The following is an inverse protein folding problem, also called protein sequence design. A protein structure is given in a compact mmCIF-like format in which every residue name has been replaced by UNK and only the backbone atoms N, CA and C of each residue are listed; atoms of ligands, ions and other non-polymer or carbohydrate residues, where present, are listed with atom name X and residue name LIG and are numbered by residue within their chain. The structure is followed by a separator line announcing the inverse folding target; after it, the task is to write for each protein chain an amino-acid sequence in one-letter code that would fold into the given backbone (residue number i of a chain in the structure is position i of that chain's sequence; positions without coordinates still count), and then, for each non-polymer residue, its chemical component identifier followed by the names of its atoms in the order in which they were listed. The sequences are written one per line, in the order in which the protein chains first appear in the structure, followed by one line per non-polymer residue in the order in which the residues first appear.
data_IF_635740752848
#
_entry.id   IF_635740752848
#
_cell.length_a   1.000
_cell.length_b   1.000
_cell.length_c   1.000
_cell.angle_alpha   90.00
_cell.angle_beta   90.00
_cell.angle_gamma   90.00
#
_symmetry.space_group_name_H-M   'P 1'
#
loop_
_entity.id
_entity.type
_entity.pdbx_description
1 polymer ?
#
# COMPACT_ATOMS: atom_id res chain seq x y z
N UNK A 1 -8.00 5.28 17.36
CA UNK A 1 -6.66 4.88 17.50
C UNK A 1 -6.31 5.83 18.35
N UNK A 2 -5.69 5.20 19.38
CA UNK A 2 -5.25 7.16 20.61
C UNK A 2 -3.91 7.55 20.42
N UNK A 3 -3.16 8.40 20.52
CA UNK A 3 -2.10 8.59 20.80
C UNK A 3 -1.40 9.99 21.68
N UNK A 4 -0.79 9.75 22.62
CA UNK A 4 -0.51 10.36 23.41
C UNK A 4 0.84 11.85 22.93
N UNK A 5 0.44 12.79 23.42
CA UNK A 5 1.25 13.87 22.48
C UNK A 5 1.81 14.49 24.25
N UNK A 6 3.31 14.82 23.89
CA UNK A 6 4.01 15.90 25.08
C UNK A 6 4.05 17.21 24.37
N UNK A 7 4.68 18.41 25.49
CA UNK A 7 4.27 19.84 25.65
C UNK A 7 5.07 19.76 23.94
N UNK A 8 6.59 19.38 23.44
CA UNK A 8 6.96 19.45 22.04
C UNK A 8 5.80 19.87 20.69
N UNK A 9 5.28 18.85 21.15
CA UNK A 9 4.21 18.85 19.66
C UNK A 9 3.16 19.50 20.18
N UNK A 10 2.55 19.97 21.19
CA UNK A 10 1.88 20.71 21.12
C UNK A 10 0.70 21.98 20.96
N UNK A 11 1.89 22.59 20.75
CA UNK A 11 1.62 24.17 20.30
C UNK A 11 1.45 23.91 18.61
N UNK A 12 1.82 23.08 17.96
CA UNK A 12 2.18 22.53 16.69
C UNK A 12 0.70 22.31 15.75
N UNK A 13 0.28 20.87 16.85
CA UNK A 13 -0.66 20.33 16.70
C UNK A 13 -2.14 21.01 17.06
N UNK A 14 -1.90 22.38 18.11
CA UNK A 14 -3.37 22.61 18.14
C UNK A 14 -3.25 23.94 17.06
N UNK A 15 -2.53 24.33 16.60
CA UNK A 15 -2.39 25.13 15.38
C UNK A 15 -3.12 24.32 14.09
N UNK A 16 -2.49 23.45 14.19
CA UNK A 16 -3.10 22.81 12.84
C UNK A 16 -4.58 22.06 13.31
N UNK A 17 -5.08 21.84 14.31
CA UNK A 17 -6.25 21.30 14.60
C UNK A 17 -7.46 22.65 14.74
N UNK A 18 -6.85 23.21 14.94
CA UNK A 18 -7.79 25.28 14.94
C UNK A 18 -7.66 26.01 13.55
N UNK A 19 -6.83 25.23 12.83
CA UNK A 19 -6.61 26.21 11.23
C UNK A 19 -7.79 25.64 10.38
N UNK A 20 -8.14 26.61 9.39
CA UNK A 20 -9.39 26.38 8.70
C UNK A 20 -8.38 25.27 7.60
N UNK A 21 -7.58 25.31 7.39
CA UNK A 21 -6.82 24.21 6.42
C UNK A 21 -7.27 22.58 7.13
N UNK A 22 -6.71 22.69 8.52
CA UNK A 22 -6.63 21.59 9.14
C UNK A 22 -8.00 21.23 8.77
N UNK A 23 -9.34 22.07 9.38
CA UNK A 23 -10.60 21.36 9.37
C UNK A 23 -10.73 21.38 8.08
N UNK A 24 -10.63 21.47 7.04
CA UNK A 24 -11.22 21.16 5.18
C UNK A 24 -10.19 19.83 5.26
N UNK A 25 -8.91 20.09 5.24
CA UNK A 25 -8.33 18.59 5.32
C UNK A 25 -8.90 17.28 5.90
N UNK A 26 -9.14 17.51 7.16
CA UNK A 26 -10.10 16.47 7.87
C UNK A 26 -11.40 16.14 7.14
N UNK A 27 -12.18 17.07 6.98
CA UNK A 27 -13.57 16.90 6.62
C UNK A 27 -13.43 16.45 5.20
N UNK A 28 -12.81 16.22 4.14
CA UNK A 28 -12.53 15.78 2.89
C UNK A 28 -11.61 14.42 3.05
N UNK A 29 -11.55 13.72 4.07
CA UNK A 29 -10.41 12.92 4.37
C UNK A 29 -9.25 12.46 4.12
N UNK A 30 -8.59 13.72 3.23
CA UNK A 30 -7.42 13.91 3.13
C UNK A 30 -6.29 14.05 4.24
N UNK A 31 -7.18 14.21 5.44
CA UNK A 31 -5.75 13.74 6.66
C UNK A 31 -6.46 12.86 7.64
N UNK A 32 -6.08 12.27 8.30
CA UNK A 32 -6.95 11.44 8.83
C UNK A 32 -7.74 12.00 9.92
N UNK A 33 -9.00 11.95 10.01
CA UNK A 33 -10.27 12.69 11.11
C UNK A 33 -9.50 12.45 12.21
N UNK A 34 -8.86 13.28 13.26
CA UNK A 34 -8.27 13.54 14.15
C UNK A 34 -9.12 14.73 15.19
N UNK A 35 -9.18 14.33 16.65
CA UNK A 35 -9.66 15.37 17.44
C UNK A 35 -8.92 14.98 18.87
N UNK A 36 -8.61 16.24 19.73
CA UNK A 36 -8.40 15.89 21.12
C UNK A 36 -9.54 15.01 21.98
N UNK A 37 -9.28 14.55 22.87
CA UNK A 37 -10.46 13.89 24.06
C UNK A 37 -10.12 14.96 25.06
N UNK A 38 -11.72 15.34 25.23
CA UNK A 38 -11.81 16.01 25.98
C UNK A 38 -11.23 16.01 27.63
N UNK A 39 -11.84 16.55 28.52
CA UNK A 39 -11.00 16.67 30.34
C UNK A 39 -11.62 15.24 30.82
N UNK A 40 -13.02 14.96 30.57
CA UNK A 40 -13.77 13.48 31.23
C UNK A 40 -13.38 12.61 30.60
N UNK A 41 -12.90 12.36 28.68
CA UNK A 41 -12.80 11.32 28.45
C UNK A 41 -11.57 11.00 28.96
N UNK A 42 -10.32 12.10 29.04
CA UNK A 42 -9.28 11.80 29.96
C UNK A 42 -8.78 10.79 30.98
N UNK A 43 -9.62 11.94 31.83
CA UNK A 43 -9.88 10.99 33.39
C UNK A 43 -10.47 9.69 32.93
N UNK A 44 -11.11 9.36 32.33
CA UNK A 44 -11.91 8.19 32.44
C UNK A 44 -10.48 7.20 32.00
N UNK A 45 -10.11 7.17 30.92
CA UNK A 45 -8.82 6.69 30.13
C UNK A 45 -7.27 6.54 31.16
N UNK A 46 -7.46 7.81 31.83
CA UNK A 46 -6.27 7.74 32.63
C UNK A 46 -7.01 6.71 33.82
N UNK A 47 -7.69 6.78 34.34
CA UNK A 47 -8.33 5.59 35.34
C UNK A 47 -7.47 4.21 35.15
N UNK A 48 -7.23 3.59 33.90
CA UNK A 48 -6.24 2.46 33.69
C UNK A 48 -4.97 3.15 34.21
N UNK A 49 -4.51 2.38 35.34
CA UNK A 49 -2.70 2.06 35.54
C UNK A 49 -2.02 2.57 34.64
N UNK A 50 -2.28 1.49 33.66
CA UNK A 50 -0.90 1.50 32.74
C UNK A 50 -1.27 2.19 31.75
N UNK A 51 -2.41 2.45 31.26
CA UNK A 51 -2.85 3.92 30.48
C UNK A 51 -1.95 5.15 31.06
N UNK A 52 -2.27 5.55 32.24
CA UNK A 52 -1.44 6.71 33.12
C UNK A 52 -0.01 6.55 33.37
N UNK A 53 0.73 5.28 33.43
CA UNK A 53 1.72 5.53 33.76
C UNK A 53 2.66 5.15 32.33
N UNK A 54 1.70 5.10 31.20
CA UNK A 54 2.45 5.41 29.83
C UNK A 54 2.15 6.65 29.47
N UNK A 55 0.87 7.65 29.88
CA UNK A 55 1.26 8.94 29.93
C UNK A 55 1.99 9.53 30.62
N UNK A 56 2.41 9.43 31.71
CA UNK A 56 3.49 9.92 32.59
C UNK A 56 4.80 10.13 32.05
N UNK A 57 4.95 9.05 31.79
CA UNK A 57 6.49 8.40 31.29
C UNK A 57 7.12 9.09 30.13
N UNK A 58 5.48 9.46 28.79
CA UNK A 58 5.95 10.42 27.45
C UNK A 58 5.99 11.81 27.89
N UNK A 59 5.43 12.16 29.41
CA UNK A 59 5.47 13.65 29.47
C UNK A 59 4.05 13.91 28.94
N UNK A 60 2.93 13.30 28.94
CA UNK A 60 1.82 13.57 27.80
C UNK A 60 1.00 14.98 28.36
N UNK A 61 0.42 15.73 27.69
CA UNK A 61 -0.22 16.96 27.73
C UNK A 61 -1.67 16.33 26.95
N UNK A 62 -1.83 15.90 25.65
CA UNK A 62 -3.00 15.69 24.80
C UNK A 62 -3.00 14.37 24.73
N UNK A 63 -3.92 14.18 24.42
CA UNK A 63 -4.75 12.55 23.97
C UNK A 63 -5.68 12.84 23.01
N UNK A 64 -5.16 12.21 21.91
CA UNK A 64 -5.53 12.72 20.20
C UNK A 64 -6.70 11.01 20.44
N UNK A 65 -7.31 11.39 19.26
CA UNK A 65 -8.42 10.00 18.77
C UNK A 65 -8.08 10.18 17.43
N UNK A 66 -7.77 9.12 16.65
CA UNK A 66 -7.56 9.11 15.38
C UNK A 66 -8.69 8.17 14.76
N UNK A 67 -9.57 8.57 13.62
CA UNK A 67 -9.96 7.92 13.24
C UNK A 67 -9.41 5.91 12.41
N UNK A 68 -9.52 5.02 12.51
CA UNK A 68 -8.81 3.93 12.15
C UNK A 68 -8.79 4.05 10.73
N UNK A 69 -7.55 3.59 9.74
CA UNK A 69 -7.93 3.04 8.72
C UNK A 69 -7.76 1.23 8.60
N UNK A 70 -8.78 0.77 7.98
CA UNK A 70 -9.21 -0.61 8.30
C UNK A 70 -8.08 -1.29 8.31
N UNK A 71 -7.32 -1.61 6.94
CA UNK A 71 -5.89 -2.10 6.68
C UNK A 71 -4.97 -1.36 6.16
N UNK A 72 -3.82 -0.94 7.07
CA UNK A 72 -2.47 -0.54 7.00
C UNK A 72 -1.62 -0.79 5.57
N UNK A 73 -1.47 -0.15 4.83
CA UNK A 73 -0.24 -0.67 3.73
C UNK A 73 0.62 0.41 3.94
N UNK A 74 2.40 -0.38 3.43
CA UNK A 74 3.22 0.35 3.79
C UNK A 74 3.80 0.42 2.07
N UNK A 75 4.59 1.50 1.60
CA UNK A 75 5.37 2.16 0.38
C UNK A 75 5.70 0.98 -0.57
N UNK A 76 6.37 -0.42 0.25
CA UNK A 76 7.00 -1.04 -0.30
C UNK A 76 6.31 -2.41 -1.14
N UNK A 77 4.78 -2.13 -0.62
CA UNK A 77 3.57 -2.96 -0.96
C UNK A 77 3.02 -2.23 -1.64
N UNK A 78 3.29 -0.68 -2.50
CA UNK A 78 2.45 -0.42 -3.14
C UNK A 78 2.92 -0.16 -4.71
N UNK A 79 2.22 -0.20 -5.40
CA UNK A 79 2.25 0.35 -7.06
C UNK A 79 3.14 1.63 -7.24
N UNK A 80 3.60 1.76 -8.29
CA UNK A 80 4.33 3.14 -8.63
C UNK A 80 2.92 4.04 -9.00
N UNK A 81 2.19 3.45 -9.12
CA UNK A 81 0.69 4.72 -9.21
C UNK A 81 0.16 5.30 -7.57
N UNK A 82 0.23 4.27 -6.73
CA UNK A 82 0.27 4.36 -5.61
C UNK A 82 1.37 5.36 -5.04
N UNK A 83 2.45 5.02 -4.86
CA UNK A 83 3.46 6.22 -4.91
C UNK A 83 3.54 7.18 -5.61
N UNK A 84 3.13 7.66 -6.53
CA UNK A 84 3.04 8.53 -7.53
C UNK A 84 1.91 9.46 -6.82
N UNK A 85 0.80 8.96 -6.44
CA UNK A 85 -0.48 9.64 -5.68
C UNK A 85 -0.40 10.10 -4.17
N UNK A 86 0.31 9.14 -3.48
CA UNK A 86 0.83 10.00 -2.38
C UNK A 86 1.96 10.79 -2.40
N UNK A 87 2.78 11.08 -3.42
CA UNK A 87 3.59 12.18 -3.51
C UNK A 87 3.09 13.37 -3.68
N UNK A 88 1.40 13.05 -4.51
CA UNK A 88 0.77 14.32 -5.35
C UNK A 88 -0.05 14.67 -3.72
N UNK A 89 -0.49 14.05 -2.90
CA UNK A 89 -0.94 14.39 -1.88
C UNK A 89 -0.17 15.17 -1.08
N UNK A 90 1.32 14.59 -0.63
CA UNK A 90 2.15 15.61 -0.01
C UNK A 90 2.59 17.22 -0.42
N UNK A 91 2.35 17.06 -1.80
CA UNK A 91 2.45 18.38 -2.40
C UNK A 91 1.60 19.28 -2.43
N UNK A 92 0.54 18.96 -2.29
CA UNK A 92 -1.01 19.14 -1.99
C UNK A 92 -1.24 19.68 -0.73
N UNK A 93 -1.06 19.21 0.55
CA UNK A 93 -0.68 19.09 1.85
C UNK A 93 0.33 20.36 1.77
N UNK A 94 1.42 20.62 1.49
CA UNK A 94 2.22 21.35 1.68
C UNK A 94 1.87 22.27 1.36
N UNK A 95 1.13 22.76 -0.12
CA UNK A 95 1.10 24.24 -0.71
C UNK A 95 -0.53 24.64 -0.15
N UNK A 96 -1.49 23.46 0.22
CA UNK A 96 -2.31 23.85 1.48
C UNK A 96 -2.51 24.46 2.83
N UNK A 97 -1.45 24.02 3.32
CA UNK A 97 -0.81 24.53 4.46
C UNK A 97 -0.43 25.50 4.59
N UNK A 98 0.18 26.41 3.44
CA UNK A 98 0.85 27.52 3.57
C UNK A 98 -0.08 28.81 3.50
N UNK A 99 -1.04 28.93 3.48
CA UNK A 99 -2.81 29.65 3.21
C UNK A 99 -2.95 30.11 5.11
N UNK A 100 -2.35 29.19 5.79
CA UNK A 100 -2.73 29.12 7.21
C UNK A 100 -1.24 29.84 8.21
N UNK A 101 -0.22 29.52 7.55
CA UNK A 101 1.35 30.01 7.98
C UNK A 101 1.54 28.50 8.28
N UNK A 102 1.08 27.42 8.11
CA UNK A 102 1.63 26.42 8.47
C UNK A 102 2.90 25.91 7.35
N UNK A 103 2.73 24.20 7.79
CA UNK A 103 4.19 23.76 7.02
C UNK A 103 3.93 21.83 7.34
N UNK A 104 4.91 20.85 6.49
CA UNK A 104 5.26 20.03 6.91
C UNK A 104 6.84 19.55 6.97
N UNK A 105 6.90 19.18 8.52
CA UNK A 105 8.43 18.99 8.88
C UNK A 105 8.65 17.33 8.05
N UNK A 106 7.92 16.21 7.61
CA UNK A 106 8.51 15.47 7.01
C UNK A 106 7.62 15.06 5.43
N UNK A 107 8.27 14.79 4.60
CA UNK A 107 7.88 14.65 3.15
C UNK A 107 8.03 12.54 2.94
N UNK A 108 8.04 11.64 3.88
CA UNK A 108 7.58 10.52 3.72
C UNK A 108 6.58 9.81 3.17
N UNK A 109 6.46 8.68 2.61
CA UNK A 109 5.45 8.03 2.27
C UNK A 109 5.09 7.19 3.47
N UNK A 110 5.61 7.13 4.44
CA UNK A 110 5.25 6.50 5.82
C UNK A 110 4.46 7.27 6.65
N UNK A 111 3.89 8.65 6.04
CA UNK A 111 3.10 9.00 6.83
C UNK A 111 1.79 8.88 5.90
N UNK A 112 2.01 8.16 5.07
CA UNK A 112 0.84 8.07 4.07
C UNK A 112 0.21 6.42 4.47
N UNK A 113 -1.06 6.44 4.83
CA UNK A 113 -1.89 5.26 4.02
C UNK A 113 -2.77 5.36 2.99
N UNK A 114 -3.53 4.11 2.92
CA UNK A 114 -4.74 4.28 1.77
C UNK A 114 -6.06 3.61 2.45
N UNK A 115 -6.78 3.97 1.73
CA UNK A 115 -8.63 3.98 2.04
C UNK A 115 -8.86 3.57 0.55
N UNK A 116 -9.07 2.15 0.44
CA UNK A 116 -9.21 1.48 -1.06
C UNK A 116 -7.93 2.50 -2.03
N UNK A 117 -8.49 2.80 -2.59
CA UNK A 117 -7.50 3.56 -3.65
C UNK A 117 -7.10 4.61 -3.55
N UNK A 118 -7.47 5.27 -2.23
CA UNK A 118 -7.52 7.03 -1.89
C UNK A 118 -5.92 7.32 -1.03
N UNK A 119 -5.40 8.02 -1.17
CA UNK A 119 -3.97 8.24 -0.36
C UNK A 119 -4.77 9.35 0.82
N UNK A 120 -4.41 8.76 2.00
CA UNK A 120 -4.70 9.24 3.31
C UNK A 120 -3.41 9.53 4.71
N UNK A 121 -3.11 10.92 4.55
CA UNK A 121 -2.29 11.80 5.54
C UNK A 121 -2.42 11.47 6.81
N UNK A 122 -1.37 10.92 7.54
CA UNK A 122 -2.11 9.93 8.95
C UNK A 122 -1.06 10.73 10.21
N UNK A 123 0.12 11.44 9.53
CA UNK A 123 1.11 11.76 10.59
C UNK A 123 0.42 13.41 11.03
N UNK A 124 -0.12 13.59 12.06
CA UNK A 124 -0.88 15.23 12.51
C UNK A 124 0.04 15.85 13.19
N UNK A 125 1.23 14.63 14.01
CA UNK A 125 2.36 15.88 14.62
C UNK A 125 3.25 15.87 13.34
N UNK A 126 3.40 15.61 11.94
CA UNK A 126 4.44 16.32 11.27
C UNK A 126 3.70 17.83 10.52
N UNK A 127 2.60 18.51 11.49
CA UNK A 127 2.45 19.77 10.57
C UNK A 127 3.12 20.70 11.72
N UNK A 128 3.60 21.87 11.04
CA UNK A 128 4.61 23.11 12.38
C UNK A 128 4.10 23.85 11.71
N UNK A 129 4.12 25.10 12.75
CA UNK A 129 3.70 26.62 12.20
C UNK A 129 5.22 27.20 11.82
N UNK A 130 4.75 27.91 10.60
CA UNK A 130 6.36 28.65 9.86
C UNK A 130 7.01 29.69 10.15
N UNK A 131 7.95 30.37 10.26
CA UNK A 131 7.98 31.41 10.48
C UNK A 131 7.89 32.44 9.46
N UNK A 132 7.22 33.54 9.68
CA UNK A 132 6.93 34.35 8.25
C UNK A 132 8.46 34.45 7.64
N UNK A 133 8.72 34.78 6.76
CA UNK A 133 10.47 34.95 5.83
C UNK A 133 10.96 33.81 5.99
N UNK A 134 10.34 32.41 6.47
CA UNK A 134 11.47 31.66 5.82
C UNK A 134 10.73 30.34 4.33
N UNK A 135 12.08 30.71 3.58
CA UNK A 135 11.90 30.03 1.72
C UNK A 135 11.95 28.87 2.01
N UNK A 136 12.30 28.08 3.21
CA UNK A 136 12.82 26.56 3.41
C UNK A 136 11.67 25.71 3.35
N UNK A 137 11.86 24.49 2.59
CA UNK A 137 11.09 23.66 2.66
C UNK A 137 12.24 22.25 2.71
N UNK A 138 12.31 22.26 4.24
CA UNK A 138 12.69 20.92 4.99
C UNK A 138 12.84 19.68 4.65
N UNK A 139 11.74 19.07 4.37
CA UNK A 139 11.39 17.92 3.97
C UNK A 139 12.06 17.49 2.25
N UNK A 140 12.47 18.95 1.68
CA UNK A 140 12.66 18.28 0.44
C UNK A 140 13.84 17.60 0.00
N UNK A 141 14.96 17.41 0.74
CA UNK A 141 15.64 16.05 0.36
C UNK A 141 14.98 14.55 0.80
N UNK A 142 14.19 14.59 1.75
CA UNK A 142 13.37 13.46 1.80
C UNK A 142 12.21 12.89 1.11
N UNK A 143 11.69 13.63 0.52
CA UNK A 143 10.79 13.76 -0.58
C UNK A 143 11.20 13.51 -1.75
N UNK A 144 12.60 14.22 -2.12
CA UNK A 144 13.30 13.32 -3.67
C UNK A 144 13.96 11.86 -3.39
N UNK A 145 14.43 11.67 -2.20
CA UNK A 145 15.01 10.21 -2.00
C UNK A 145 13.80 9.26 -1.29
N UNK A 146 13.02 9.41 -1.05
CA UNK A 146 11.55 8.71 -0.54
C UNK A 146 10.56 8.73 -1.61
N UNK A 147 10.11 9.48 -2.67
CA UNK A 147 9.37 9.71 -4.07
C UNK A 147 9.58 9.93 -5.31
N UNK A 148 10.38 10.77 -5.73
CA UNK A 148 10.58 10.95 -7.01
C UNK A 148 11.65 9.73 -7.27
N UNK A 149 13.04 9.46 -6.30
CA UNK A 149 14.25 8.71 -6.92
C UNK A 149 13.41 7.14 -6.82
N UNK A 150 12.70 6.69 -6.02
CA UNK A 150 12.14 5.37 -6.44
C UNK A 150 11.49 5.13 -7.93
N UNK A 151 10.46 6.57 -8.14
CA UNK A 151 9.87 6.46 -8.87
C UNK A 151 10.41 6.37 -10.11
N UNK A 152 11.29 7.21 -10.26
CA UNK A 152 12.61 7.52 -11.09
C UNK A 152 12.96 5.74 -11.47
N UNK A 153 13.58 5.25 -10.75
CA UNK A 153 14.42 3.69 -10.79
C UNK A 153 13.34 2.66 -11.00
N UNK A 154 11.75 2.89 -10.43
CA UNK A 154 11.17 1.90 -11.31
C UNK A 154 11.21 2.31 -13.01
N UNK A 155 10.89 3.76 -13.24
CA UNK A 155 10.48 3.50 -14.73
C UNK A 155 11.54 3.62 -15.50
N UNK A 156 12.65 3.89 -15.14
CA UNK A 156 14.15 3.90 -15.93
C UNK A 156 14.86 2.46 -15.93
N UNK A 157 15.25 1.89 -14.26
CA UNK A 157 15.57 0.62 -14.72
C UNK A 157 14.29 -0.80 -14.22
N UNK A 158 13.61 -0.76 -13.73
CA UNK A 158 12.36 -1.53 -13.70
C UNK A 158 12.70 -1.76 -12.26
N UNK A 159 13.03 -1.37 -11.36
CA UNK A 159 12.78 -1.42 -9.96
C UNK A 159 11.69 -1.69 -9.19
N UNK A 160 11.56 -2.64 -8.74
CA UNK A 160 10.39 -2.77 -7.90
C UNK A 160 10.15 -1.83 -6.53
N UNK A 161 9.33 -1.27 -6.29
CA UNK A 161 9.18 -0.68 -4.87
C UNK A 161 9.43 -1.22 -4.21
N UNK A 162 9.64 -2.57 -4.00
CA UNK A 162 9.48 -3.75 -2.92
C UNK A 162 10.87 -3.88 -2.58
N UNK A 163 11.84 -3.80 -3.87
CA UNK A 163 12.92 -3.72 -3.71
C UNK A 163 13.95 -2.56 -3.13
N UNK A 164 13.28 -1.74 -3.58
CA UNK A 164 14.03 -0.54 -2.88
C UNK A 164 13.45 -0.22 -1.33
N UNK A 165 11.92 0.31 -1.35
CA UNK A 165 11.69 0.81 0.13
C UNK A 165 11.53 -1.09 0.87
N UNK A 166 11.64 -2.05 0.71
CA UNK A 166 11.85 -3.12 1.76
C UNK A 166 13.28 -3.07 2.76
N UNK A 167 14.12 -2.07 2.10
CA UNK A 167 15.58 -2.44 2.73
C UNK A 167 16.48 -1.21 2.94
N UNK A 168 15.44 -0.09 2.30
CA UNK A 168 16.15 1.30 2.21
C UNK A 168 14.66 2.00 2.73
N UNK A 169 14.78 2.32 4.01
CA UNK A 169 13.36 2.98 4.78
C UNK A 169 13.51 4.52 4.16
N UNK A 170 14.73 5.15 4.17
CA UNK A 170 14.79 6.52 3.84
C UNK A 170 15.19 6.98 2.17
N UNK A 171 14.22 5.65 1.38
CA UNK A 171 14.98 5.79 -0.03
C UNK A 171 16.27 5.31 -0.47
N UNK A 172 16.32 6.31 -1.75
CA UNK A 172 17.12 6.54 -2.59
C UNK A 172 18.28 7.75 -2.75
N UNK A 173 19.38 7.43 -2.61
CA UNK A 173 20.81 8.80 -2.54
C UNK A 173 20.59 8.92 -4.28
N UNK A 174 20.88 10.46 -4.65
CA UNK A 174 21.57 10.50 -5.81
C UNK A 174 22.27 10.30 -6.54
N UNK A 175 23.39 9.61 -5.87
CA UNK A 175 24.73 8.99 -6.04
C UNK A 175 24.63 7.45 -6.27
N UNK A 176 23.65 7.06 -5.49
CA UNK A 176 23.32 5.63 -6.08
C UNK A 176 22.67 5.44 -7.55
N UNK A 177 21.77 6.48 -7.82
CA UNK A 177 20.96 6.09 -9.31
C UNK A 177 21.79 6.93 -9.85
N UNK A 178 22.84 7.83 -9.77
CA UNK A 178 23.95 8.11 -10.79
C UNK A 178 24.70 6.81 -11.00
N UNK A 179 25.11 5.83 -10.64
CA UNK A 179 26.03 5.12 -10.57
C UNK A 179 25.10 3.99 -11.56
N UNK A 180 23.57 4.05 -11.48
CA UNK A 180 22.95 2.90 -12.17
C UNK A 180 22.99 3.74 -13.89
N UNK A 181 22.76 4.84 -13.57
CA UNK A 181 22.40 5.82 -14.56
C UNK A 181 23.74 6.11 -15.92
N UNK A 182 22.87 5.86 -17.33
CA UNK A 182 23.72 5.82 -18.58
C UNK A 182 24.23 7.32 -18.77
N UNK A 183 25.53 7.59 -19.43
CA UNK A 183 25.84 8.76 -19.55
C UNK A 183 24.55 9.56 -20.13
N UNK A 184 23.95 9.83 -21.07
CA UNK A 184 23.19 10.62 -21.92
C UNK A 184 22.04 10.40 -21.26
N UNK A 185 21.72 9.41 -19.99
CA UNK A 185 20.32 9.98 -18.96
C UNK A 185 20.98 10.75 -17.93
N UNK A 186 22.16 10.95 -17.64
CA UNK A 186 22.63 12.43 -16.53
C UNK A 186 22.50 13.72 -16.93
N UNK A 187 22.35 13.60 -18.50
CA UNK A 187 22.15 15.08 -19.41
C UNK A 187 20.68 15.63 -19.37
N UNK A 188 19.90 14.75 -19.18
CA UNK A 188 18.18 15.14 -19.45
C UNK A 188 17.31 15.35 -18.36
N UNK A 189 16.41 16.04 -18.61
CA UNK A 189 15.52 16.19 -17.20
C UNK A 189 14.95 14.65 -17.11
N UNK A 190 14.44 13.96 -16.22
CA UNK A 190 14.16 14.63 -14.35
C UNK A 190 15.88 14.42 -14.16
N UNK A 191 16.47 13.26 -14.56
CA UNK A 191 18.10 12.44 -13.99
C UNK A 191 18.78 13.76 -13.84
N UNK A 192 18.90 15.14 -14.59
CA UNK A 192 19.81 15.86 -14.59
C UNK A 192 19.68 16.56 -13.21
N UNK A 193 18.66 17.17 -13.10
CA UNK A 193 18.14 17.93 -11.69
C UNK A 193 17.84 16.84 -10.35
N UNK A 194 17.30 15.53 -10.60
CA UNK A 194 17.45 14.70 -9.66
C UNK A 194 18.52 14.08 -8.77
N UNK A 195 19.55 13.88 -9.74
CA UNK A 195 20.98 13.03 -9.97
C UNK A 195 21.77 13.50 -10.22
N UNK A 196 22.32 13.84 -11.07
CA UNK A 196 23.60 14.35 -11.91
C UNK A 196 24.08 16.22 -10.85
N UNK A 197 23.02 17.08 -11.32
CA UNK A 197 23.48 18.06 -10.11
C UNK A 197 23.56 17.27 -8.65
N UNK A 198 22.71 17.03 -8.07
CA UNK A 198 23.11 16.63 -6.65
C UNK A 198 24.41 16.13 -6.16
N UNK A 199 24.57 14.94 -7.27
CA UNK A 199 25.80 14.06 -7.20
C UNK A 199 27.18 14.86 -7.44
N UNK A 200 26.96 16.19 -8.43
CA UNK A 200 28.27 16.99 -8.44
C UNK A 200 28.76 17.80 -7.59
N UNK A 201 27.54 18.52 -6.77
CA UNK A 201 27.58 18.91 -5.97
C UNK A 201 28.35 18.82 -4.65
N UNK A 202 27.13 17.79 -4.20
CA UNK A 202 27.41 16.79 -2.99
C UNK A 202 28.86 16.92 -2.83
N UNK A 203 29.83 16.14 -3.49
CA UNK A 203 31.21 16.26 -3.13
C UNK A 203 32.14 17.18 -2.36
N UNK A 204 31.29 18.80 -2.60
CA UNK A 204 31.78 20.06 -2.23
C UNK A 204 31.67 20.39 -1.04
N UNK A 205 30.35 19.44 -0.31
CA UNK A 205 30.06 19.95 1.06
C UNK A 205 30.84 18.82 2.59
N UNK A 206 31.78 19.59 2.93
CA UNK A 206 32.31 18.93 4.30
C UNK A 206 30.92 18.29 5.11
N UNK A 207 31.08 17.13 5.34
CA UNK A 207 30.47 16.69 6.59
C UNK A 207 30.01 17.58 7.86
N UNK A 208 31.00 18.35 8.34
CA UNK A 208 31.04 18.95 9.64
C UNK A 208 30.18 20.75 9.13
N UNK A 209 29.81 20.71 7.90
CA UNK A 209 29.17 22.04 7.66
C UNK A 209 27.39 21.79 7.87
N UNK A 210 27.35 22.66 9.10
CA UNK A 210 25.74 22.74 9.39
C UNK A 210 25.13 23.92 8.87
N UNK A 211 25.47 24.66 8.53
CA UNK A 211 25.19 26.11 8.00
C UNK A 211 24.22 25.64 7.18
N UNK A 212 23.95 24.75 6.16
CA UNK A 212 22.95 24.69 5.32
C UNK A 212 21.74 23.76 6.16
N UNK A 213 21.40 23.78 7.15
CA UNK A 213 20.26 23.82 8.00
C UNK A 213 20.34 24.75 8.73
N UNK A 214 20.54 26.11 8.43
CA UNK A 214 20.55 27.21 9.30
C UNK A 214 18.98 27.40 8.45
N UNK A 215 17.40 28.00 9.27
CA UNK A 215 16.62 28.87 8.64
C UNK A 215 17.59 30.17 8.27
N UNK A 216 17.10 30.17 6.57
CA UNK A 216 17.53 31.85 5.96
C UNK A 216 16.31 32.34 6.20
N UNK A 217 15.42 32.95 6.82
CA UNK A 217 14.70 34.08 7.07
C UNK A 217 15.29 35.06 5.97
N UNK A 218 14.30 35.74 5.26
CA UNK A 218 13.88 36.42 3.74
C UNK A 218 13.46 37.69 5.30
N UNK A 219 13.74 38.95 4.57
CA UNK A 219 12.87 40.48 4.92
C UNK A 219 11.70 40.47 4.74
N UNK A 220 11.47 40.09 3.45
CA UNK A 220 10.36 40.03 2.86
C UNK A 220 9.15 38.44 2.99
N UNK A 221 8.06 38.42 3.45
CA UNK A 221 7.47 37.63 4.08
C UNK A 221 7.05 36.95 2.32
N UNK A 222 6.63 37.93 1.46
CA UNK A 222 5.54 37.23 0.11
C UNK A 222 6.80 36.48 -0.61
N UNK A 223 8.01 37.40 -0.85
CA UNK A 223 9.08 36.65 -1.48
C UNK A 223 9.45 35.61 -1.00
N UNK A 224 9.73 34.76 0.44
CA UNK A 224 9.55 33.71 0.85
C UNK A 224 8.70 32.82 0.16
N UNK A 225 7.42 33.41 0.10
CA UNK A 225 6.44 32.35 -0.31
C UNK A 225 6.32 32.26 -1.51
N UNK A 226 6.44 33.54 -2.47
CA UNK A 226 6.70 32.88 -3.67
C UNK A 226 7.57 31.75 -3.88
N UNK A 227 9.39 32.13 -3.86
CA UNK A 227 9.88 30.89 -3.80
C UNK A 227 9.58 29.54 -3.51
N UNK A 228 8.88 29.39 -2.06
CA UNK A 228 8.37 27.92 -1.35
C UNK A 228 7.67 27.58 -3.03
N UNK A 229 6.26 28.39 -3.19
CA UNK A 229 5.42 28.40 -4.01
C UNK A 229 6.40 27.62 -5.12
N UNK A 230 7.00 28.22 -5.81
CA UNK A 230 7.95 28.23 -7.13
C UNK A 230 8.71 26.61 -6.82
N UNK A 231 9.19 26.14 -5.66
CA UNK A 231 9.99 25.11 -5.46
C UNK A 231 9.01 23.97 -5.43
N UNK A 232 7.56 24.11 -5.10
CA UNK A 232 6.95 22.90 -4.57
C UNK A 232 6.22 22.38 -5.79
N UNK A 233 5.76 23.86 -6.82
CA UNK A 233 5.37 23.76 -8.36
C UNK A 233 6.26 23.46 -9.36
N UNK A 234 8.06 23.58 -9.26
CA UNK A 234 9.39 22.68 -10.04
C UNK A 234 8.68 21.10 -9.73
N UNK A 235 8.69 20.70 -8.10
CA UNK A 235 8.70 19.42 -7.35
C UNK A 235 7.40 18.70 -8.56
N UNK A 236 6.10 19.35 -8.63
CA UNK A 236 5.15 18.57 -9.14
C UNK A 236 5.42 18.69 -10.78
N UNK A 237 5.77 19.26 -11.40
CA UNK A 237 6.24 19.06 -13.05
C UNK A 237 7.39 18.20 -12.77
N UNK A 238 8.07 18.29 -12.28
CA UNK A 238 8.98 16.82 -11.99
C UNK A 238 8.21 15.54 -11.34
N UNK A 239 7.51 15.51 -10.42
CA UNK A 239 6.50 14.36 -10.47
C UNK A 239 5.80 14.20 -11.73
N UNK A 240 4.85 14.77 -12.56
CA UNK A 240 4.08 15.04 -13.50
C UNK A 240 4.99 14.13 -14.38
N UNK A 241 6.68 14.16 -14.91
CA UNK A 241 6.98 13.21 -15.76
C UNK A 241 7.31 12.26 -15.16
N UNK A 242 7.14 11.71 -14.32
CA UNK A 242 7.11 9.90 -13.14
C UNK A 242 6.18 9.96 -13.21
N UNK A 243 4.78 10.19 -13.53
CA UNK A 243 4.00 9.74 -14.31
C UNK A 243 3.93 7.84 -14.86
N UNK A 244 3.90 6.60 -13.61
CA UNK A 244 3.65 5.50 -14.30
C UNK A 244 3.07 5.69 -15.48
N UNK A 245 3.62 4.90 -16.60
CA UNK A 245 3.16 4.98 -18.23
C UNK A 245 1.65 3.83 -18.41
N UNK A 246 0.67 4.32 -18.23
CA UNK A 246 -0.50 3.60 -18.44
C UNK A 246 -0.48 2.33 -19.80
N UNK A 247 -0.63 1.09 -20.03
CA UNK A 247 -0.52 0.18 -20.85
C UNK A 247 0.78 -0.72 -20.88
N UNK A 248 1.60 -0.55 -19.81
CA UNK A 248 2.83 -1.22 -19.73
C UNK A 248 2.34 -2.77 -19.76
N UNK A 249 3.10 -3.71 -20.51
CA UNK A 249 2.08 -5.37 -20.40
C UNK A 249 3.17 -5.93 -19.72
N UNK A 250 2.97 -6.72 -18.83
CA UNK A 250 3.29 -7.72 -18.29
C UNK A 250 3.20 -9.43 -18.55
N UNK A 251 4.03 -10.33 -18.31
CA UNK A 251 3.66 -11.75 -18.42
C UNK A 251 1.78 -12.08 -18.19
N UNK A 252 1.73 -11.39 -16.88
CA UNK A 252 0.33 -11.54 -16.69
C UNK A 252 -0.82 -10.14 -17.47
N UNK A 253 -0.62 -8.97 -17.56
CA UNK A 253 -1.21 -7.86 -18.20
C UNK A 253 -2.54 -8.72 -19.35
N UNK A 254 -1.32 -9.76 -20.13
CA UNK A 254 -2.23 -10.08 -21.35
C UNK A 254 -2.97 -11.32 -20.91
N UNK A 255 -3.03 -11.99 -19.66
CA UNK A 255 -3.08 -13.37 -19.42
C UNK A 255 -4.62 -13.54 -19.29
N UNK A 256 -5.75 -12.75 -19.51
CA UNK A 256 -6.85 -12.83 -19.20
C UNK A 256 -7.46 -12.26 -20.99
N UNK A 257 -6.66 -12.08 -21.95
CA UNK A 257 -6.53 -11.88 -23.23
C UNK A 257 -6.19 -12.85 -24.27
N UNK A 258 -5.20 -13.43 -23.58
CA UNK A 258 -4.21 -14.63 -24.71
C UNK A 258 -4.62 -16.02 -23.95
N UNK A 259 -5.20 -16.16 -23.03
CA UNK A 259 -5.55 -17.65 -22.17
C UNK A 259 -6.82 -18.14 -22.96
N UNK A 260 -6.69 -18.78 -24.17
CA UNK A 260 -7.87 -19.40 -24.43
C UNK A 260 -8.68 -20.61 -23.75
N UNK A 261 -8.14 -20.66 -22.63
CA UNK A 261 -8.32 -21.93 -21.57
C UNK A 261 -9.53 -21.86 -21.22
N UNK A 262 -10.31 -20.91 -21.17
CA UNK A 262 -11.51 -19.66 -20.52
C UNK A 262 -12.25 -19.59 -21.74
N UNK A 263 -13.67 -19.93 -21.85
CA UNK A 263 -14.87 -20.02 -22.88
C UNK A 263 -15.03 -18.73 -22.02
N UNK A 264 -15.96 -18.00 -22.67
CA UNK A 264 -16.57 -16.96 -22.39
C UNK A 264 -17.40 -17.48 -21.04
N UNK A 265 -18.42 -18.93 -21.56
CA UNK A 265 -19.49 -19.21 -20.51
C UNK A 265 -18.75 -19.90 -19.04
N UNK A 266 -17.25 -20.33 -18.92
CA UNK A 266 -16.58 -20.47 -17.92
C UNK A 266 -16.37 -19.81 -17.67
N UNK A 267 -15.97 -18.70 -17.91
CA UNK A 267 -16.12 -17.00 -17.29
C UNK A 267 -17.26 -16.80 -16.41
N UNK A 268 -18.09 -16.48 -17.28
CA UNK A 268 -19.39 -15.98 -16.48
C UNK A 268 -20.08 -17.31 -15.20
N UNK A 269 -19.71 -18.37 -15.66
CA UNK A 269 -19.81 -19.39 -14.31
C UNK A 269 -19.38 -19.08 -13.32
N UNK A 270 -17.77 -19.08 -13.01
CA UNK A 270 -17.25 -18.31 -12.53
C UNK A 270 -17.70 -17.06 -11.68
N UNK A 271 -17.84 -16.03 -12.76
CA UNK A 271 -18.34 -14.47 -12.11
C UNK A 271 -19.44 -15.03 -11.03
N UNK A 272 -20.35 -15.95 -11.74
CA UNK A 272 -21.89 -15.97 -10.46
C UNK A 272 -21.50 -16.73 -9.69
N UNK A 273 -20.52 -17.68 -9.64
CA UNK A 273 -20.53 -18.46 -8.53
C UNK A 273 -19.77 -17.92 -7.08
N UNK A 274 -18.76 -16.63 -7.59
CA UNK A 274 -18.18 -15.92 -6.59
C UNK A 274 -19.10 -14.90 -6.37
N UNK A 275 -19.90 -14.21 -7.17
CA UNK A 275 -21.18 -13.18 -6.69
C UNK A 275 -21.67 -13.56 -6.05
N UNK A 276 -22.26 -15.30 -5.90
CA UNK A 276 -23.25 -15.51 -5.43
C UNK A 276 -22.66 -15.85 -3.96
N UNK A 277 -21.74 -16.91 -3.76
CA UNK A 277 -21.30 -17.03 -2.80
C UNK A 277 -20.62 -15.18 -1.55
N UNK A 278 -20.45 -14.65 -2.13
CA UNK A 278 -20.21 -13.29 -1.24
C UNK A 278 -21.53 -12.83 -1.12
N UNK A 279 -22.37 -12.20 -1.87
CA UNK A 279 -23.66 -12.17 -1.72
C UNK A 279 -24.81 -12.62 -0.43
N UNK A 280 -24.70 -14.29 -0.57
CA UNK A 280 -25.03 -15.02 0.22
C UNK A 280 -24.97 -15.14 1.89
N UNK A 281 -23.55 -14.95 1.90
CA UNK A 281 -23.43 -14.89 3.18
C UNK A 281 -22.78 -13.34 4.04
N UNK A 282 -23.22 -12.44 3.01
CA UNK A 282 -22.94 -11.04 3.40
C UNK A 282 -21.62 -10.54 3.24
N UNK A 283 -20.35 -11.20 2.79
CA UNK A 283 -18.95 -10.68 3.03
C UNK A 283 -18.70 -9.23 2.57
N UNK A 284 -17.99 -8.22 3.96
CA UNK A 284 -17.49 -6.82 3.62
C UNK A 284 -16.39 -6.78 3.78
N UNK A 285 -15.42 -7.66 3.75
CA UNK A 285 -14.22 -7.90 3.92
C UNK A 285 -13.50 -8.93 3.35
N UNK A 286 -12.74 -8.77 1.91
CA UNK A 286 -12.74 -9.31 1.16
C UNK A 286 -10.57 -9.18 0.93
N UNK A 287 -10.49 -10.62 0.74
CA UNK A 287 -9.05 -10.60 0.49
C UNK A 287 -8.92 -11.59 -0.76
N UNK A 288 -8.44 -10.75 -1.78
CA UNK A 288 -8.38 -11.78 -3.43
C UNK A 288 -7.15 -11.64 -3.56
N UNK A 289 -6.69 -13.04 -3.60
CA UNK A 289 -5.03 -13.41 -3.57
C UNK A 289 -4.82 -14.03 -5.08
N UNK A 290 -3.94 -13.53 -5.64
CA UNK A 290 -3.83 -13.55 -6.80
C UNK A 290 -4.67 -12.77 -8.19
N UNK A 291 -4.99 -11.34 -7.54
CA UNK A 291 -6.26 -10.40 -8.00
C UNK A 291 -5.43 -10.14 -9.94
N UNK A 292 -4.87 -10.36 -10.24
CA UNK A 292 -4.44 -9.85 -11.40
C UNK A 292 -4.48 -8.86 -12.22
N UNK A 293 -5.54 -8.54 -13.25
CA UNK A 293 -6.40 -7.36 -13.08
C UNK A 293 -7.53 -6.81 -12.76
N UNK A 294 -8.14 -7.59 -11.31
CA UNK A 294 -9.12 -7.23 -10.38
C UNK A 294 -10.22 -7.70 -10.75
N UNK A 295 -10.64 -8.34 -11.65
CA UNK A 295 -11.70 -8.57 -12.18
C UNK A 295 -13.08 -9.22 -11.04
N UNK A 296 -12.62 -10.29 -10.21
CA UNK A 296 -13.17 -10.55 -8.80
C UNK A 296 -13.46 -9.56 -7.23
N UNK A 297 -11.71 -8.69 -7.32
CA UNK A 297 -11.85 -7.91 -6.52
C UNK A 297 -13.02 -6.45 -6.76
N UNK A 298 -13.30 -6.20 -8.07
CA UNK A 298 -14.61 -5.60 -8.47
C UNK A 298 -15.72 -6.28 -8.28
N UNK A 299 -15.89 -7.20 -8.51
CA UNK A 299 -17.46 -7.76 -8.51
C UNK A 299 -17.91 -7.96 -6.83
N UNK A 300 -16.68 -8.49 -6.07
CA UNK A 300 -16.87 -8.15 -4.34
C UNK A 300 -16.81 -6.46 -3.80
N UNK A 301 -16.48 -5.79 -4.63
CA UNK A 301 -16.64 -4.15 -4.18
C UNK A 301 -17.60 -3.84 -4.36
N UNK A 302 -17.86 -3.76 -6.01
CA UNK A 302 -19.77 -3.53 -6.13
C UNK A 302 -20.41 -4.02 -5.52
N UNK A 303 -20.16 -5.38 -4.86
CA UNK A 303 -21.34 -5.69 -3.72
C UNK A 303 -21.31 -5.70 -2.32
N UNK A 304 -20.26 -3.95 -2.65
CA UNK A 304 -20.10 -3.36 -0.62
C UNK A 304 -19.10 -4.18 -0.10
N UNK A 305 -18.29 -4.69 -0.50
CA UNK A 305 -17.41 -5.34 0.12
C UNK A 305 -15.97 -3.88 0.16
N UNK A 306 -15.05 -3.60 1.15
CA UNK A 306 -13.80 -3.40 1.11
C UNK A 306 -12.62 -4.69 0.67
N UNK A 307 -12.42 -4.73 -0.04
CA UNK A 307 -11.21 -5.85 -0.85
C UNK A 307 -10.34 -5.24 -0.98
N UNK A 308 -9.12 -6.29 -0.22
CA UNK A 308 -7.75 -6.00 -0.08
C UNK A 308 -7.33 -7.48 -1.47
N UNK A 309 -7.07 -6.39 -2.93
CA UNK A 309 -6.49 -7.39 -3.93
C UNK A 309 -4.78 -7.50 -3.83
N UNK A 310 -4.56 -9.05 -3.60
CA UNK A 310 -3.14 -9.17 -3.91
C UNK A 310 -2.82 -9.44 -5.31
N UNK A 311 -1.71 -9.10 -5.51
CA UNK A 311 -0.74 -9.91 -6.64
C UNK A 311 0.96 -10.10 -6.34
N UNK A 312 1.39 -9.92 -7.25
CA UNK A 312 3.31 -10.10 -6.98
C UNK A 312 3.35 -9.02 -8.26
N UNK A 313 2.54 -9.26 -9.19
CA UNK A 313 2.99 -8.47 -10.52
C UNK A 313 2.34 -6.66 -10.19
N UNK A 314 3.11 -5.78 -9.96
CA UNK A 314 2.44 -4.02 -9.79
C UNK A 314 2.11 -3.57 -10.97
N UNK A 315 2.40 -4.27 -12.23
CA UNK A 315 1.71 -3.71 -13.61
C UNK A 315 0.01 -3.89 -13.54
N UNK A 316 0.04 -5.06 -13.29
CA UNK A 316 -1.94 -5.50 -13.31
C UNK A 316 -2.26 -4.90 -11.77
N UNK A 317 -1.67 -4.81 -10.67
CA UNK A 317 -2.15 -3.91 -9.83
C UNK A 317 -2.40 -2.57 -9.89
N UNK A 318 -1.39 -2.31 -10.75
CA UNK A 318 -1.69 -0.46 -11.26
C UNK A 318 -2.91 -0.02 -11.85
N UNK A 319 -2.80 -1.21 -13.15
CA UNK A 319 -4.69 -1.62 -13.50
C UNK A 319 -5.54 -1.00 -12.58
N UNK A 320 -5.60 -2.63 -11.57
CA UNK A 320 -6.20 -2.33 -10.37
C UNK A 320 -7.04 -1.11 -9.84
N UNK A 321 -5.64 -0.40 -9.22
CA UNK A 321 -5.62 0.96 -8.63
C UNK A 321 -6.56 1.54 -9.57
N UNK A 322 -6.21 2.13 -10.67
CA UNK A 322 -6.67 2.93 -11.74
C UNK A 322 -8.47 2.52 -12.18
N UNK A 323 -8.68 1.30 -12.07
CA UNK A 323 -10.30 1.05 -11.89
C UNK A 323 -10.70 1.53 -10.96
N UNK A 324 -10.23 1.13 -9.82
CA UNK A 324 -10.73 1.31 -8.46
C UNK A 324 -11.13 2.55 -8.18
N UNK A 325 -10.19 3.68 -8.36
CA UNK A 325 -10.05 4.88 -8.41
C UNK A 325 -11.09 5.73 -9.47
N UNK A 326 -11.29 5.16 -10.50
CA UNK A 326 -12.51 5.76 -11.56
C UNK A 326 -13.95 5.39 -11.38
N UNK A 327 -14.20 4.02 -10.87
CA UNK A 327 -15.37 3.84 -10.03
C UNK A 327 -15.69 3.59 -8.80
N UNK A 328 -15.10 4.78 -8.17
CA UNK A 328 -14.92 4.48 -6.57
C UNK A 328 -14.73 3.43 -5.88
N UNK A 329 -14.30 2.31 -6.21
CA UNK A 329 -14.52 1.18 -6.15
C UNK A 329 -13.44 1.15 -4.48
N UNK A 330 -14.06 0.30 -3.64
CA UNK A 330 -13.17 0.26 -2.21
C UNK A 330 -12.02 -1.21 -1.78
N UNK A 331 -11.15 -0.97 -3.35
CA UNK A 331 -10.70 -1.80 -3.85
C UNK A 331 -9.20 -1.09 -2.85
N UNK A 332 -8.08 -1.77 -2.03
CA UNK A 332 -6.87 -1.78 -2.23
C UNK A 332 -6.31 -2.61 -2.92
N UNK A 333 -5.07 -2.68 -3.94
CA UNK A 333 -4.72 -3.14 -4.62
C UNK A 333 -2.89 -2.92 -3.51
N UNK A 334 -2.44 -4.14 -3.34
CA UNK A 334 -1.20 -4.32 -2.77
C UNK A 334 -0.17 -5.17 -3.74
N UNK A 335 1.35 -4.83 -3.86
CA UNK A 335 2.09 -5.81 -4.58
C UNK A 335 2.92 -6.71 -3.22
N UNK A 336 2.20 -8.15 -3.22
CA UNK A 336 2.23 -8.65 -2.41
C UNK A 336 2.15 -10.08 -2.77
N UNK A 337 3.32 -11.06 -2.81
CA UNK A 337 3.84 -12.07 -2.77
C UNK A 337 3.25 -13.03 -2.03
N UNK A 338 1.74 -13.73 -1.77
CA UNK A 338 1.80 -14.47 -0.16
C UNK A 338 2.54 -15.42 -0.15
N UNK A 339 3.20 -15.92 -0.86
CA UNK A 339 3.84 -17.23 -0.54
C UNK A 339 5.51 -17.06 0.32
N UNK A 340 5.68 -15.65 -0.45
CA UNK A 340 6.62 -14.78 0.55
C UNK A 340 6.34 -13.16 1.15
N UNK A 341 5.38 -13.17 2.41
CA UNK A 341 4.65 -12.39 2.04
C UNK A 341 5.69 -10.95 3.31
N UNK A 342 5.67 -9.58 3.05
CA UNK A 342 6.29 -8.61 3.46
C UNK A 342 6.56 -8.44 5.10
N UNK A 343 7.32 -8.70 5.14
CA UNK A 343 8.28 -8.79 6.72
C UNK A 343 7.60 -7.48 7.37
N UNK A 344 7.69 -7.75 9.07
CA UNK A 344 7.82 -6.30 9.57
C UNK A 344 9.20 -5.86 9.41
N UNK A 345 9.29 -4.88 9.46
CA UNK A 345 10.08 -3.78 9.65
C UNK A 345 9.63 -2.55 10.54
N UNK A 346 11.46 -1.40 10.77
CA UNK A 346 11.52 -0.53 11.26
C UNK A 346 12.62 -1.33 12.36
N UNK A 347 12.24 -0.33 13.94
CA UNK A 347 12.94 -0.57 15.19
C UNK A 347 12.33 -2.01 15.45
N UNK A 348 13.24 -3.09 15.97
CA UNK A 348 13.04 -4.48 16.34
C UNK A 348 11.86 -5.26 15.30
N UNK A 349 11.85 -4.49 13.89
CA UNK A 349 10.79 -5.17 13.63
C UNK A 349 9.22 -4.34 13.97
N UNK A 350 9.07 -3.92 14.27
CA UNK A 350 8.03 -3.50 15.09
C UNK A 350 7.04 -1.86 14.31
N UNK A 351 7.69 -1.51 13.84
CA UNK A 351 6.96 0.00 13.52
C UNK A 351 6.35 -0.68 12.41
N UNK A 352 5.96 -1.35 11.20
CA UNK A 352 5.43 -1.72 10.52
C UNK A 352 5.38 -3.41 10.48
N UNK A 353 3.84 -3.55 10.48
CA UNK A 353 3.93 -5.04 10.82
C UNK A 353 3.94 -5.64 9.73
N UNK A 354 4.09 -7.05 9.71
CA UNK A 354 4.08 -7.81 8.54
C UNK A 354 2.80 -8.09 8.56
N UNK A 355 2.67 -8.26 6.84
CA UNK A 355 1.37 -8.65 5.89
C UNK A 355 0.99 -9.62 6.49
N UNK A 356 0.98 -10.57 7.28
CA UNK A 356 0.71 -11.83 7.76
C UNK A 356 -0.15 -11.39 9.20
N UNK A 357 0.41 -10.93 9.75
CA UNK A 357 0.46 -9.89 11.20
C UNK A 357 -0.86 -9.00 11.38
N UNK A 358 -1.23 -8.29 10.36
CA UNK A 358 -1.94 -7.44 9.47
C UNK A 358 -3.20 -7.98 9.24
N UNK A 359 -3.26 -9.37 8.19
CA UNK A 359 -4.17 -10.06 7.43
C UNK A 359 -5.01 -11.34 8.65
N UNK A 360 -3.87 -11.73 9.51
CA UNK A 360 -4.71 -12.99 10.37
C UNK A 360 -6.09 -12.14 10.76
N UNK A 361 -7.41 -13.43 10.77
CA UNK A 361 -8.74 -12.97 11.58
C UNK A 361 -9.08 -11.76 10.44
N UNK A 362 -8.93 -11.29 9.35
CA UNK A 362 -9.20 -9.87 8.97
C UNK A 362 -10.25 -9.30 8.11
N UNK A 363 -10.73 -10.64 7.64
CA UNK A 363 -11.03 -10.78 6.46
C UNK A 363 -12.48 -11.63 6.28
N UNK A 364 -13.72 -11.83 6.03
CA UNK A 364 -14.55 -12.32 5.72
C UNK A 364 -15.19 -13.10 4.71
N UNK A 365 -14.15 -12.71 3.71
CA UNK A 365 -13.64 -14.24 2.76
C UNK A 365 -12.50 -13.76 2.26
N UNK A 366 -11.95 -14.79 1.47
CA UNK A 366 -10.87 -14.94 1.06
C UNK A 366 -11.47 -15.66 -0.56
N UNK A 367 -10.61 -14.85 -1.52
CA UNK A 367 -10.40 -15.93 -2.79
C UNK A 367 -9.47 -16.25 -3.37
N UNK A 368 -9.60 -17.55 -3.63
CA UNK A 368 -7.93 -18.25 -3.96
C UNK A 368 -8.03 -18.49 -5.92
N UNK A 369 -8.56 -17.86 -6.88
CA UNK A 369 -8.87 -18.38 -7.88
C UNK A 369 -7.74 -18.35 -8.63
N UNK A 370 -7.42 -20.02 -9.51
CA UNK A 370 -6.47 -20.18 -10.22
C UNK A 370 -5.08 -19.70 -9.71
N UNK A 371 -4.72 -19.67 -8.53
CA UNK A 371 -3.77 -19.41 -7.75
C UNK A 371 -3.14 -20.71 -7.03
N UNK A 372 -3.87 -21.61 -6.80
CA UNK A 372 -3.21 -22.45 -5.71
C UNK A 372 -2.55 -23.46 -6.49
N UNK A 373 -2.22 -23.82 -7.89
CA UNK A 373 -0.98 -24.78 -8.77
C UNK A 373 0.20 -23.50 -8.77
N UNK A 374 0.02 -22.20 -8.44
CA UNK A 374 1.28 -21.97 -8.68
C UNK A 374 2.64 -21.64 -7.24
N UNK A 375 1.37 -22.09 -6.15
CA UNK A 375 1.87 -21.75 -4.85
C UNK A 375 2.66 -23.44 -4.56
N UNK A 376 1.77 -24.89 -5.32
CA UNK A 376 2.21 -25.83 -5.44
C UNK A 376 3.31 -26.25 -6.04
N UNK A 377 3.35 -25.39 -7.20
CA UNK A 377 3.99 -26.00 -8.77
C UNK A 377 5.43 -24.83 -8.38
N UNK A 378 5.30 -23.79 -8.48
CA UNK A 378 6.40 -22.77 -8.62
C UNK A 378 6.68 -22.45 -6.92
N UNK A 379 6.08 -22.26 -6.34
CA UNK A 379 6.62 -21.64 -5.08
C UNK A 379 6.81 -22.93 -3.77
N UNK A 380 6.15 -24.54 -4.31
CA UNK A 380 6.62 -25.51 -3.65
C UNK A 380 5.83 -25.59 -2.53
N UNK A 381 4.84 -25.25 -1.90
CA UNK A 381 4.00 -24.87 -0.48
C UNK A 381 3.44 -26.02 -0.66
N UNK A 382 3.03 -26.77 0.48
CA UNK A 382 1.83 -28.13 0.26
C UNK A 382 0.96 -27.58 0.78
N UNK A 383 0.31 -28.13 -0.23
CA UNK A 383 -1.72 -27.83 -0.23
C UNK A 383 -2.25 -27.77 1.30
N UNK A 384 -1.94 -28.98 2.37
CA UNK A 384 -1.86 -28.46 3.73
C UNK A 384 -1.49 -27.07 4.26
N UNK A 385 -0.29 -26.52 3.97
CA UNK A 385 0.20 -25.13 4.54
C UNK A 385 -0.58 -24.17 3.86
N UNK A 386 -1.12 -24.21 2.80
CA UNK A 386 -2.09 -23.41 1.64
C UNK A 386 -2.75 -23.22 2.41
N UNK A 387 -4.02 -24.29 2.72
CA UNK A 387 -5.04 -24.13 3.43
C UNK A 387 -4.93 -24.00 5.01
N UNK A 388 -4.17 -24.27 5.51
CA UNK A 388 -3.86 -23.76 7.16
C UNK A 388 -3.47 -22.34 6.91
N UNK A 389 -2.98 -21.60 6.20
CA UNK A 389 -2.65 -20.00 5.94
C UNK A 389 -4.34 -19.59 5.29
N UNK A 390 -5.12 -20.19 5.09
CA UNK A 390 -6.30 -19.78 3.98
C UNK A 390 -7.40 -19.93 5.82
N UNK A 391 -7.63 -20.57 5.85
CA UNK A 391 -7.77 -20.66 7.72
C UNK A 391 -7.63 -19.50 8.41
N UNK A 392 -6.18 -19.11 8.54
CA UNK A 392 -5.69 -18.32 9.36
C UNK A 392 -6.24 -16.61 8.35
N UNK A 393 -5.72 -16.59 7.98
CA UNK A 393 -6.73 -15.69 7.03
C UNK A 393 -8.09 -15.06 7.08
N UNK A 394 -9.26 -16.07 6.88
CA UNK A 394 -10.18 -15.91 6.76
C UNK A 394 -11.16 -16.03 8.39
N UNK A 395 -11.92 -15.37 8.52
CA UNK A 395 -12.76 -15.23 10.13
C UNK A 395 -14.12 -16.47 9.43
N UNK A 396 -14.51 -16.21 8.39
CA UNK A 396 -16.06 -17.46 7.45
C UNK A 396 -15.70 -18.28 6.65
N UNK A 397 -15.58 -17.47 5.43
CA UNK A 397 -15.39 -17.78 4.06
C UNK A 397 -14.23 -18.11 3.35
N UNK A 398 -13.88 -19.48 2.27
CA UNK A 398 -12.95 -19.30 1.27
C UNK A 398 -13.71 -20.09 0.49
N UNK A 399 -13.63 -18.95 -1.14
CA UNK A 399 -14.11 -19.12 -2.13
C UNK A 399 -12.22 -19.56 -3.08
N UNK A 400 -12.47 -21.06 -3.22
CA UNK A 400 -11.11 -21.66 -3.99
C UNK A 400 -11.47 -22.32 -5.46
N UNK A 401 -10.69 -22.33 -6.40
CA UNK A 401 -10.57 -23.02 -7.33
C UNK A 401 -9.44 -24.08 -7.44
N UNK A 402 -9.95 -25.46 -7.16
CA UNK A 402 -8.67 -26.69 -7.46
C UNK A 402 -8.93 -26.73 -8.98
N UNK A 403 -7.31 -26.82 -8.81
CA UNK A 403 -7.42 -27.22 -10.43
C UNK A 403 -6.17 -28.77 -10.53
N UNK A 404 -6.47 -29.61 -11.48
CA UNK A 404 -6.12 -30.86 -11.29
C UNK A 404 -4.72 -30.76 -11.97
N UNK A 405 -3.94 -32.33 -12.08
CA UNK A 405 -2.92 -32.12 -12.41
C UNK A 405 -3.04 -32.35 -14.22
N UNK A 406 -3.67 -32.74 -14.83
CA UNK A 406 -4.74 -33.18 -15.70
C UNK A 406 -4.82 -31.46 -16.67
N UNK A 407 -5.00 -30.66 -16.27
CA UNK A 407 -4.85 -29.15 -16.46
C UNK A 407 -4.34 -28.89 -17.28
N UNK A 408 -4.23 -28.28 -18.81
CA UNK A 408 -3.23 -27.95 -20.02
C UNK A 408 -2.08 -26.87 -18.74
N UNK A 409 -2.34 -25.96 -17.61
CA UNK A 409 -2.33 -24.66 -17.62
C UNK A 409 -0.69 -25.82 -16.37
N UNK A 410 -1.92 -26.41 -15.58
CA UNK A 410 -1.06 -27.36 -14.38
C UNK A 410 0.32 -27.74 -15.04
N UNK A 411 0.13 -28.86 -16.01
CA UNK A 411 0.84 -29.72 -17.05
C UNK A 411 2.13 -28.48 -17.39
N UNK A 412 1.92 -27.23 -17.94
CA UNK A 412 2.93 -26.65 -18.80
C UNK A 412 3.83 -25.74 -17.20
N UNK A 413 3.26 -25.71 -16.14
CA UNK A 413 4.11 -25.36 -14.74
C UNK A 413 4.60 -26.92 -14.43
N UNK A 414 4.19 -28.05 -14.33
CA UNK A 414 4.90 -28.96 -14.13
C UNK A 414 6.37 -29.84 -14.90
N UNK A 415 6.68 -29.41 -16.30
CA UNK A 415 7.06 -29.52 -17.34
C UNK A 415 8.58 -30.24 -16.53
N UNK A 416 8.34 -31.87 -16.86
CA UNK A 416 9.56 -32.78 -16.10
C UNK A 416 9.15 -33.35 -14.68
N UNK A 417 8.42 -32.36 -14.17
CA UNK A 417 8.39 -32.84 -12.15
C UNK A 417 7.00 -33.62 -12.56
N UNK A 418 5.96 -33.63 -13.42
CA UNK A 418 4.46 -34.26 -13.19
C UNK A 418 4.25 -35.43 -12.41
N UNK A 419 5.51 -36.60 -12.06
CA UNK A 419 5.20 -37.31 -11.06
C UNK A 419 5.30 -36.97 -9.88
N UNK A 420 5.97 -35.59 -9.70
CA UNK A 420 5.50 -35.26 -8.34
C UNK A 420 4.13 -34.80 -7.67
N UNK A 421 3.48 -34.84 -8.49
CA UNK A 421 1.86 -33.89 -7.93
C UNK A 421 0.91 -34.66 -8.58
N UNK A 422 1.36 -36.52 -9.02
CA UNK A 422 0.88 -37.30 -9.32
C UNK A 422 -0.42 -37.77 -8.62
N UNK A 423 -0.48 -37.88 -7.28
CA UNK A 423 -1.73 -37.52 -6.14
C UNK A 423 -2.29 -36.90 -5.69
N UNK A 424 -2.00 -35.70 -6.50
CA UNK A 424 -2.86 -34.39 -6.19
C UNK A 424 -4.26 -34.46 -7.04
N UNK A 425 -5.22 -35.55 -5.99
CA UNK A 425 -6.56 -35.58 -6.83
C UNK A 425 -7.53 -34.68 -6.14
N UNK A 426 -8.92 -34.64 -6.30
CA UNK A 426 -10.07 -33.68 -5.47
C UNK A 426 -10.03 -33.85 -4.32
N UNK A 427 -10.40 -35.66 -3.59
CA UNK A 427 -10.64 -36.38 -2.94
C UNK A 427 -9.40 -35.85 -1.87
N UNK A 428 -7.99 -35.84 -2.23
CA UNK A 428 -6.82 -35.45 -0.96
C UNK A 428 -6.86 -33.67 -1.03
N UNK A 429 -7.38 -32.67 -1.91
CA UNK A 429 -7.94 -31.54 -1.83
C UNK A 429 -8.99 -31.92 -0.81
N UNK A 430 -10.33 -32.29 -1.15
CA UNK A 430 -11.42 -32.46 0.02
C UNK A 430 -10.98 -32.89 1.25
N UNK A 431 -10.13 -33.81 1.52
CA UNK A 431 -9.65 -34.14 2.88
C UNK A 431 -9.05 -33.05 3.68
N UNK A 432 -8.26 -32.51 2.63
CA UNK A 432 -7.52 -31.90 3.52
C UNK A 432 -7.74 -30.34 4.42
N UNK A 433 -8.96 -30.08 3.06
CA UNK A 433 -9.73 -29.15 3.47
C UNK A 433 -10.46 -28.91 4.25
N UNK A 434 -11.50 -30.63 4.76
CA UNK A 434 -12.25 -30.46 5.51
C UNK A 434 -11.41 -30.66 6.72
N UNK A 435 -10.03 -30.14 7.54
CA UNK A 435 -9.45 -29.86 8.81
C UNK A 435 -9.66 -28.65 9.60
N UNK A 436 -9.82 -27.61 8.27
CA UNK A 436 -10.37 -26.16 8.73
C UNK A 436 -11.84 -25.78 8.33
N UNK A 437 -12.16 -26.44 7.01
CA UNK A 437 -13.43 -26.18 6.63
C UNK A 437 -14.53 -27.26 6.09
N UNK A 438 -15.80 -26.65 6.17
CA UNK A 438 -16.95 -27.66 5.80
C UNK A 438 -17.19 -26.84 4.18
N UNK A 439 -17.41 -28.21 3.54
CA UNK A 439 -17.84 -27.63 1.83
C UNK A 439 -19.50 -27.44 1.52
N UNK A 440 -19.85 -26.01 1.33
CA UNK A 440 -20.89 -25.63 1.50
C UNK A 440 -21.73 -26.08 0.37
N UNK A 441 -20.59 -25.86 -1.14
CA UNK A 441 -20.84 -25.90 -2.60
C UNK A 441 -19.83 -26.07 -3.18
N UNK A 442 -20.10 -27.37 -4.32
CA UNK A 442 -18.89 -27.46 -4.91
C UNK A 442 -19.40 -26.90 -6.96
N UNK A 443 -18.68 -26.69 -7.78
CA UNK A 443 -19.31 -26.55 -8.87
C UNK A 443 -18.17 -26.80 -9.90
N UNK A 444 -18.27 -27.93 -10.68
CA UNK A 444 -17.69 -28.48 -11.67
C UNK A 444 -17.32 -26.95 -12.95
N UNK A 445 -16.52 -26.81 -13.43
CA UNK A 445 -15.98 -25.92 -14.85
C UNK A 445 -16.19 -26.90 -15.88
N UNK A 446 -17.29 -26.84 -16.42
CA UNK A 446 -17.85 -27.49 -17.34
C UNK A 446 -16.88 -27.43 -18.39
N UNK A 447 -16.55 -29.10 -19.13
CA UNK A 447 -15.42 -29.20 -20.00
C UNK A 447 -13.72 -29.19 -19.77
N UNK A 448 -13.98 -29.11 -18.62
CA UNK A 448 -12.13 -29.13 -17.54
C UNK A 448 -12.11 -30.06 -16.49
N UNK A 449 -11.16 -30.12 -16.15
CA UNK A 449 -10.63 -30.73 -15.12
C UNK A 449 -11.01 -29.78 -13.66
N UNK A 450 -11.28 -28.47 -13.60
CA UNK A 450 -11.59 -27.25 -12.76
C UNK A 450 -12.44 -28.14 -11.77
N UNK A 451 -12.53 -27.36 -10.50
CA UNK A 451 -13.62 -27.06 -9.49
C UNK A 451 -13.50 -25.88 -8.70
N UNK A 452 -14.45 -24.95 -8.48
CA UNK A 452 -15.04 -24.28 -7.87
C UNK A 452 -15.40 -25.13 -6.58
N UNK A 453 -15.23 -24.30 -5.37
CA UNK A 453 -15.34 -24.46 -3.72
C UNK A 453 -15.64 -23.27 -3.15
N UNK A 454 -16.86 -23.59 -2.25
CA UNK A 454 -17.11 -22.44 -1.26
C UNK A 454 -17.24 -23.12 0.18
N UNK A 455 -15.88 -22.85 0.75
CA UNK A 455 -15.80 -23.23 1.87
C UNK A 455 -16.08 -22.21 2.91
N UNK A 456 -16.67 -22.98 4.39
CA UNK A 456 -17.48 -22.52 5.37
C UNK A 456 -16.19 -22.65 6.53
N UNK A 457 -15.05 -22.08 6.94
CA UNK A 457 -14.59 -22.15 7.75
C UNK A 457 -15.11 -22.87 8.86
N UNK A 458 -14.81 -24.03 9.87
CA UNK A 458 -15.06 -24.57 10.96
C UNK A 458 -14.88 -23.84 12.44
N UNK A 459 -15.74 -23.84 13.34
CA UNK A 459 -15.51 -22.94 14.83
C UNK A 459 -14.27 -23.36 15.47
#
# INVERSE_FOLDING_TARGET
MLRIVNALGAADLESFLSSPSGARLMASGTVVPTRALDPAECGELLADASVRQLYDARGGQIILQHERVDFPSYPYEWTAEMLHAAALLTLDLAQALLADGLGLKDGTPYNILFRGPEPVFIDVLSFERRQPGDATWLPYAQFVRTFLLPLLANQAFGLGLDQILTTRRDGLEPEEVYRWSRLWQRLRPPFFGLVSMPTWLGGKHREDDTSIYQKKLLSDPEKARFILDHLLNGLRRTLARLKPVEGKSSVWSDYMATNNNYTTDHFQAKQRFVGEALAEFGARSVLDVGSNTGHFSAIAARGGAKVVALDYDPVVLGTVWRQARAEKLEILPLAVNLTRPSPGTGWRNQECASFLDRARGKFDAVLMLAVIHHMLVTERVPLADILDLAAELTTNLLVIEFIAPDDSMFQRLTRGREELHKDLTAELFETAAGRHFEIVRMQHVEGTSRRLYLLRKRA
#
